data_IF_562315333396
#
_entry.id   IF_562315333396
#
_cell.length_a   1.000
_cell.length_b   1.000
_cell.length_c   1.000
_cell.angle_alpha   90.00
_cell.angle_beta   90.00
_cell.angle_gamma   90.00
#
_symmetry.space_group_name_H-M   'P 1'
#
loop_
_entity.id
_entity.type
_entity.pdbx_description
1 polymer ?
#
# COMPACT_ATOMS: atom_id res chain seq x y z
N UNK A 1 -22.05 12.44 -22.56
CA UNK A 1 -20.88 12.31 -23.20
C UNK A 1 -19.10 13.16 -22.22
N UNK A 2 -18.23 12.01 -22.55
CA UNK A 2 -17.35 12.48 -22.05
C UNK A 2 -16.47 13.15 -22.94
N UNK A 3 -16.11 14.49 -22.12
CA UNK A 3 -15.10 15.60 -23.63
C UNK A 3 -13.66 14.71 -23.23
N UNK A 4 -12.86 14.98 -24.49
CA UNK A 4 -11.73 14.45 -25.33
C UNK A 4 -11.02 15.06 -24.01
N UNK A 5 -10.97 15.44 -23.42
CA UNK A 5 -9.69 16.12 -22.53
C UNK A 5 -9.68 15.50 -20.84
N UNK A 6 -11.01 14.99 -21.00
CA UNK A 6 -11.06 14.46 -19.35
C UNK A 6 -10.75 13.38 -19.37
N UNK A 7 -10.18 12.35 -20.37
CA UNK A 7 -9.40 11.05 -20.01
C UNK A 7 -8.06 10.89 -19.83
N UNK A 8 -7.52 12.14 -20.74
CA UNK A 8 -5.85 12.65 -20.62
C UNK A 8 -5.74 13.14 -19.75
N UNK A 9 -6.42 14.21 -18.96
CA UNK A 9 -6.16 14.74 -17.53
C UNK A 9 -6.40 13.93 -16.23
N UNK A 10 -7.31 13.03 -16.37
CA UNK A 10 -7.67 11.84 -15.24
C UNK A 10 -6.60 11.09 -15.14
N UNK A 11 -5.56 10.60 -16.37
CA UNK A 11 -4.65 9.67 -16.64
C UNK A 11 -3.25 10.21 -15.57
N UNK A 12 -3.39 11.93 -15.93
CA UNK A 12 -2.11 12.19 -15.38
C UNK A 12 -2.34 12.60 -13.83
N UNK A 13 -3.75 12.59 -13.45
CA UNK A 13 -4.06 12.49 -12.19
C UNK A 13 -4.20 11.49 -11.45
N UNK A 14 -4.49 10.35 -12.01
CA UNK A 14 -4.17 9.06 -11.49
C UNK A 14 -2.72 8.51 -11.27
N UNK A 15 -1.59 8.86 -12.35
CA UNK A 15 0.03 8.87 -11.98
C UNK A 15 0.27 9.40 -11.05
N UNK A 16 -0.16 11.07 -10.61
CA UNK A 16 -0.19 11.51 -9.05
C UNK A 16 -0.46 10.76 -8.51
N UNK A 17 -1.73 10.05 -8.77
CA UNK A 17 -2.58 9.48 -6.99
C UNK A 17 -1.37 8.62 -6.61
N UNK A 18 -1.15 7.72 -7.76
CA UNK A 18 0.01 6.71 -7.57
C UNK A 18 1.19 6.91 -6.79
N UNK A 19 1.87 7.79 -7.24
CA UNK A 19 3.43 8.50 -6.59
C UNK A 19 3.11 8.97 -5.46
N UNK A 20 2.10 9.73 -5.16
CA UNK A 20 1.78 10.37 -3.74
C UNK A 20 1.27 9.29 -2.75
N UNK A 21 1.09 8.27 -3.38
CA UNK A 21 0.24 7.04 -1.87
C UNK A 21 1.10 6.49 -2.12
N UNK A 22 1.93 5.69 -2.78
CA UNK A 22 3.75 5.34 -2.50
C UNK A 22 4.73 5.88 -1.79
N UNK A 23 4.71 7.27 -2.08
CA UNK A 23 5.63 8.36 -1.14
C UNK A 23 5.46 8.39 0.56
N UNK A 24 3.47 8.35 0.38
CA UNK A 24 3.36 8.39 2.14
C UNK A 24 3.23 7.15 2.52
N UNK A 25 3.24 6.10 1.66
CA UNK A 25 3.35 4.95 2.11
C UNK A 25 4.70 4.07 2.63
N UNK A 26 5.65 4.71 2.05
CA UNK A 26 6.51 4.24 1.61
C UNK A 26 7.56 5.25 3.18
N UNK A 27 7.06 6.20 3.26
CA UNK A 27 7.69 6.90 4.38
C UNK A 27 7.06 6.43 6.14
N UNK A 28 6.23 5.73 6.51
CA UNK A 28 5.59 5.03 7.28
C UNK A 28 6.50 3.39 7.08
N UNK A 29 6.43 2.89 6.29
CA UNK A 29 7.43 1.90 6.31
C UNK A 29 8.97 2.11 6.78
N UNK A 30 9.51 3.20 5.80
CA UNK A 30 10.97 3.71 6.87
C UNK A 30 10.87 3.86 8.21
N UNK A 31 10.15 4.50 8.67
CA UNK A 31 10.03 4.96 10.50
C UNK A 31 9.79 3.68 10.98
N UNK A 32 9.02 2.49 10.30
CA UNK A 32 9.20 1.22 11.38
C UNK A 32 10.79 0.45 10.80
N UNK A 33 11.47 0.99 10.07
CA UNK A 33 12.48 0.55 9.50
C UNK A 33 12.25 -0.82 8.63
N UNK A 34 11.27 -0.49 8.32
CA UNK A 34 11.05 -1.92 7.10
C UNK A 34 11.37 -1.62 5.55
N UNK A 35 12.57 -2.42 5.22
CA UNK A 35 13.00 -2.27 3.45
C UNK A 35 11.57 -2.73 2.64
N UNK A 36 10.95 -3.41 3.09
CA UNK A 36 9.65 -3.96 2.46
C UNK A 36 8.61 -3.23 2.58
N UNK A 37 7.60 -2.66 1.62
CA UNK A 37 6.50 -1.85 2.00
C UNK A 37 5.36 -3.13 2.04
N UNK A 38 4.47 -2.75 3.33
CA UNK A 38 3.29 -3.75 3.84
C UNK A 38 2.17 -3.26 3.29
N UNK A 39 0.96 -4.11 3.29
CA UNK A 39 -0.60 -3.36 3.21
C UNK A 39 -0.51 -2.86 4.55
N UNK A 40 0.28 -3.25 5.86
CA UNK A 40 -0.23 -2.42 6.91
C UNK A 40 0.00 -0.86 6.97
N UNK A 41 1.58 -1.03 6.42
CA UNK A 41 1.83 0.48 6.25
C UNK A 41 1.17 1.49 5.27
N UNK A 42 0.47 0.73 4.49
CA UNK A 42 -0.62 1.80 3.68
C UNK A 42 -1.73 1.78 4.29
N UNK A 43 -2.16 1.09 5.11
CA UNK A 43 -3.49 1.29 5.87
C UNK A 43 -3.19 2.67 6.67
N UNK A 44 -2.03 2.47 7.89
CA UNK A 44 -1.78 3.97 8.42
C UNK A 44 -1.34 4.47 7.71
N UNK A 45 -0.73 4.94 6.28
CA UNK A 45 -0.66 6.43 5.68
C UNK A 45 -1.63 6.47 5.24
N UNK A 46 -2.71 5.91 4.52
CA UNK A 46 -4.10 6.07 4.33
C UNK A 46 -5.07 6.93 5.37
N UNK A 47 -4.96 6.44 6.68
CA UNK A 47 -5.54 7.02 8.06
C UNK A 47 -4.91 8.12 8.24
N UNK A 48 -3.78 8.44 7.98
CA UNK A 48 -2.86 9.69 8.31
C UNK A 48 -3.14 10.78 7.12
N UNK A 49 -4.12 10.59 5.94
CA UNK A 49 -4.09 11.25 5.36
C UNK A 49 -5.93 11.67 4.93
N UNK A 50 -6.36 12.52 5.44
CA UNK A 50 -7.65 12.87 5.41
C UNK A 50 -8.32 13.06 3.40
N UNK A 51 -7.50 13.56 2.60
CA UNK A 51 -7.96 13.29 1.20
C UNK A 51 -7.91 12.03 0.53
N UNK A 52 -7.57 10.40 1.59
CA UNK A 52 -7.68 9.50 1.40
C UNK A 52 -8.48 9.18 1.69
N UNK A 53 -9.55 9.52 2.37
CA UNK A 53 -10.50 8.83 3.14
C UNK A 53 -11.21 7.56 2.21
N UNK A 54 -11.49 7.91 0.92
CA UNK A 54 -12.68 7.33 -0.19
C UNK A 54 -11.97 6.00 0.15
N UNK A 55 -10.86 6.09 0.60
CA UNK A 55 -10.29 4.01 0.61
C UNK A 55 -10.32 3.49 1.78
N UNK A 56 -10.61 4.22 2.66
CA UNK A 56 -11.04 3.20 3.89
C UNK A 56 -11.77 2.13 3.79
N UNK A 57 -12.90 2.10 3.32
CA UNK A 57 -13.67 0.88 3.14
C UNK A 57 -13.10 -0.35 2.49
N UNK A 58 -12.28 0.06 1.22
CA UNK A 58 -11.38 -0.86 0.27
C UNK A 58 -10.26 -1.57 1.09
N UNK A 59 -9.35 -0.70 1.69
CA UNK A 59 -8.24 -1.11 2.26
C UNK A 59 -8.63 -1.86 3.53
N UNK A 60 -9.91 -1.76 4.09
CA UNK A 60 -10.70 -2.45 5.74
C UNK A 60 -11.12 -3.99 5.30
N UNK A 61 -11.79 -3.80 4.15
CA UNK A 61 -12.42 -5.26 3.44
C UNK A 61 -11.15 -6.46 3.02
N UNK A 62 -9.99 -5.83 2.34
CA UNK A 62 -9.02 -6.93 2.28
C UNK A 62 -7.89 -7.01 3.44
N UNK A 63 -8.04 -6.82 4.38
CA UNK A 63 -8.02 -7.24 5.98
C UNK A 63 -8.51 -8.40 6.44
N UNK A 64 -9.91 -7.86 6.40
CA UNK A 64 -10.84 -8.83 6.62
C UNK A 64 -10.87 -10.11 5.78
N UNK A 65 -10.46 -10.29 4.45
CA UNK A 65 -10.35 -11.63 4.01
C UNK A 65 -9.49 -12.40 3.84
N UNK A 66 -8.05 -11.40 5.15
CA UNK A 66 -6.94 -11.92 5.21
C UNK A 66 -6.89 -12.61 6.88
N UNK A 67 -7.85 -13.92 6.38
CA UNK A 67 -7.44 -15.42 7.13
C UNK A 67 -6.66 -16.40 6.49
N UNK A 68 -5.49 -15.65 5.47
CA UNK A 68 -4.28 -16.50 5.21
C UNK A 68 -3.47 -15.83 6.62
N UNK A 69 -3.40 -17.27 7.16
CA UNK A 69 -2.70 -17.24 8.17
C UNK A 69 -1.30 -16.94 8.34
N UNK A 70 -1.00 -16.21 8.95
CA UNK A 70 1.01 -15.79 9.20
C UNK A 70 1.50 -17.01 9.03
N UNK A 71 1.98 -17.01 7.76
CA UNK A 71 4.01 -17.59 8.15
C UNK A 71 4.54 -16.23 7.75
N UNK A 72 5.29 -15.82 8.97
CA UNK A 72 6.16 -15.37 8.98
C UNK A 72 7.39 -16.27 9.13
N UNK A 73 8.38 -16.79 7.54
CA UNK A 73 9.43 -17.25 7.66
C UNK A 73 10.46 -16.36 6.21
N UNK A 74 11.33 -15.78 7.83
CA UNK A 74 12.21 -14.95 7.32
C UNK A 74 12.81 -15.96 8.68
N UNK A 75 13.76 -17.00 8.83
CA UNK A 75 15.21 -16.85 8.21
C UNK A 75 16.14 -18.01 8.70
N UNK A 76 17.05 -18.61 7.82
CA UNK A 76 17.97 -19.01 7.84
C UNK A 76 17.83 -20.57 8.53
N UNK A 77 16.99 -21.40 7.54
CA UNK A 77 17.31 -23.23 7.91
C UNK A 77 18.34 -23.92 6.61
N UNK A 78 19.07 -24.07 7.20
CA UNK A 78 20.74 -24.53 6.92
C UNK A 78 21.51 -24.59 6.08
N UNK A 79 22.13 -23.96 6.25
CA UNK A 79 23.88 -23.75 5.74
C UNK A 79 24.60 -25.02 5.95
N UNK A 80 23.86 -26.20 6.99
CA UNK A 80 24.79 -26.65 7.46
C UNK A 80 24.53 -28.37 7.69
N UNK A 81 24.51 -29.09 6.71
CA UNK A 81 24.40 -30.66 6.43
C UNK A 81 24.19 -31.49 5.45
N UNK A 82 25.90 -31.53 4.68
CA UNK A 82 25.73 -32.44 4.14
C UNK A 82 26.84 -32.04 3.35
#
# INVERSE_FOLDING_TARGET
>A
MISCEAPLVFAKACELFIQQLTVRSYKVSVQANKRTLQKDDIVTAVKATDVFDFLMDMVSASVADDCVKPTRERTYGFMLKQ
#
